data_IF_169262843525
#
_entry.id   IF_169262843525
#
_cell.length_a   1.000
_cell.length_b   1.000
_cell.length_c   1.000
_cell.angle_alpha   90.00
_cell.angle_beta   90.00
_cell.angle_gamma   90.00
#
_symmetry.space_group_name_H-M   'P 1'
#
loop_
_entity.id
_entity.type
_entity.pdbx_description
1 polymer ?
#
# COMPACT_ATOMS: atom_id res chain seq x y z
N UNK A 1 -27.45 -14.85 16.88
CA UNK A 1 -27.55 -15.97 16.76
C UNK A 1 -26.86 -17.13 17.51
N UNK A 2 -27.53 -18.11 18.45
CA UNK A 2 -26.71 -19.23 19.22
C UNK A 2 -27.27 -20.41 18.44
N UNK A 3 -26.00 -21.16 18.33
CA UNK A 3 -26.78 -22.84 17.81
C UNK A 3 -26.06 -23.34 18.66
N UNK A 4 -26.27 -24.98 19.24
CA UNK A 4 -26.17 -25.88 19.96
C UNK A 4 -25.01 -27.08 19.39
N UNK A 5 -24.08 -27.42 19.99
CA UNK A 5 -23.26 -28.32 19.64
C UNK A 5 -23.71 -29.22 19.79
N UNK A 6 -23.96 -30.38 18.88
CA UNK A 6 -24.26 -31.80 18.86
C UNK A 6 -23.30 -32.96 18.47
N UNK A 7 -23.62 -34.14 19.57
CA UNK A 7 -22.69 -34.89 19.56
C UNK A 7 -22.96 -35.78 17.56
N UNK A 8 -21.84 -36.10 17.23
CA UNK A 8 -22.00 -36.96 16.06
C UNK A 8 -21.27 -37.69 15.86
N UNK A 9 -20.55 -38.36 16.75
CA UNK A 9 -19.57 -39.81 17.41
C UNK A 9 -19.52 -39.42 18.96
N UNK A 10 -18.21 -40.87 19.00
CA UNK A 10 -17.39 -40.31 19.97
C UNK A 10 -16.88 -39.51 20.52
N UNK A 11 -16.31 -39.22 19.51
CA UNK A 11 -14.81 -38.08 19.65
C UNK A 11 -15.47 -36.53 18.67
N UNK A 12 -16.33 -36.72 17.74
CA UNK A 12 -16.94 -35.70 17.08
C UNK A 12 -17.83 -34.50 17.39
N UNK A 13 -18.22 -33.59 17.35
CA UNK A 13 -18.72 -32.61 17.90
C UNK A 13 -18.91 -31.96 16.44
N UNK A 14 -20.52 -31.33 16.44
CA UNK A 14 -21.18 -30.60 15.02
C UNK A 14 -21.69 -29.40 15.12
N UNK A 15 -21.90 -28.81 14.44
CA UNK A 15 -22.83 -27.84 14.81
C UNK A 15 -23.26 -27.05 13.59
N UNK A 16 -24.65 -26.26 13.17
CA UNK A 16 -24.97 -26.15 12.33
C UNK A 16 -25.17 -24.83 11.77
N UNK A 17 -24.47 -24.64 10.64
CA UNK A 17 -24.38 -23.44 10.01
C UNK A 17 -26.12 -23.00 9.41
N UNK A 18 -26.40 -21.35 9.57
CA UNK A 18 -27.51 -20.86 8.99
C UNK A 18 -27.98 -21.05 8.02
N UNK A 19 -29.53 -21.32 7.84
CA UNK A 19 -29.95 -21.92 6.56
C UNK A 19 -30.05 -20.94 5.32
N UNK A 20 -30.08 -19.50 5.74
CA UNK A 20 -29.99 -18.22 4.54
C UNK A 20 -28.71 -18.67 4.55
N UNK A 21 -27.83 -18.73 4.66
CA UNK A 21 -26.23 -18.19 4.34
C UNK A 21 -26.22 -19.69 3.62
N UNK A 22 -25.93 -20.83 3.71
CA UNK A 22 -26.33 -22.31 2.90
C UNK A 22 -27.17 -22.00 1.47
N UNK A 23 -28.21 -21.38 1.74
CA UNK A 23 -28.97 -20.83 0.08
C UNK A 23 -28.20 -20.13 -0.95
N UNK A 24 -27.86 -19.11 -0.02
CA UNK A 24 -27.04 -18.00 -0.80
C UNK A 24 -25.74 -18.42 -1.38
N UNK A 25 -25.18 -19.24 -0.70
CA UNK A 25 -23.71 -19.98 -1.05
C UNK A 25 -23.80 -20.98 -2.28
N UNK A 26 -25.02 -21.68 -2.46
CA UNK A 26 -25.50 -22.76 -2.66
C UNK A 26 -25.15 -24.32 -2.32
N UNK A 27 -24.72 -24.13 -0.86
CA UNK A 27 -24.11 -25.29 -0.34
C UNK A 27 -24.99 -26.09 -0.35
N UNK A 28 -24.39 -27.32 -0.66
CA UNK A 28 -24.81 -29.14 -0.74
C UNK A 28 -24.43 -29.82 -0.04
N UNK A 29 -25.17 -30.63 0.21
CA UNK A 29 -24.48 -32.05 1.14
C UNK A 29 -23.07 -32.50 0.46
N UNK A 30 -22.31 -32.34 1.21
CA UNK A 30 -20.80 -33.37 0.55
C UNK A 30 -20.33 -32.14 0.42
N UNK A 31 -20.37 -31.05 -0.02
CA UNK A 31 -19.42 -30.04 0.03
C UNK A 31 -18.26 -29.58 0.76
N UNK A 32 -17.26 -29.03 0.89
CA UNK A 32 -16.53 -28.66 1.82
C UNK A 32 -15.92 -27.35 2.15
N UNK A 33 -15.96 -26.89 3.19
CA UNK A 33 -15.88 -25.60 4.32
C UNK A 33 -14.60 -25.60 4.42
N UNK A 34 -13.85 -24.74 4.54
CA UNK A 34 -12.47 -24.14 5.03
C UNK A 34 -13.03 -23.44 6.32
N UNK A 35 -12.46 -23.94 7.29
CA UNK A 35 -12.73 -23.41 8.37
C UNK A 35 -10.99 -22.71 8.83
N UNK A 36 -11.14 -21.42 9.23
CA UNK A 36 -9.83 -20.80 9.65
C UNK A 36 -10.22 -20.01 11.58
N UNK A 37 -9.00 -20.64 11.76
CA UNK A 37 -9.00 -20.17 13.55
C UNK A 37 -8.74 -18.60 13.26
N UNK A 38 -9.59 -17.65 14.26
CA UNK A 38 -9.52 -16.30 14.47
C UNK A 38 -8.08 -16.36 15.84
N UNK A 39 -7.33 -16.02 15.48
CA UNK A 39 -5.73 -16.09 16.57
C UNK A 39 -5.75 -15.38 17.87
N UNK A 40 -6.98 -14.22 17.94
CA UNK A 40 -7.09 -13.61 18.88
C UNK A 40 -8.25 -13.96 20.07
N UNK A 41 -9.76 -14.28 19.29
CA UNK A 41 -10.88 -14.54 19.61
C UNK A 41 -11.69 -16.12 20.13
N UNK A 42 -10.60 -17.10 19.71
CA UNK A 42 -11.55 -18.41 19.97
C UNK A 42 -12.65 -18.85 18.57
N UNK A 43 -12.53 -18.16 17.54
CA UNK A 43 -14.08 -17.58 16.42
C UNK A 43 -13.29 -17.98 15.70
N UNK A 44 -14.35 -18.77 14.85
CA UNK A 44 -14.04 -19.53 13.14
C UNK A 44 -14.63 -18.90 12.41
N UNK A 45 -14.14 -18.69 11.46
CA UNK A 45 -14.35 -18.29 10.26
C UNK A 45 -14.81 -19.50 9.13
N UNK A 46 -15.62 -19.67 8.86
CA UNK A 46 -16.32 -20.68 7.51
C UNK A 46 -16.75 -20.08 6.25
N UNK A 47 -15.41 -20.59 5.44
CA UNK A 47 -16.30 -20.48 4.07
C UNK A 47 -15.99 -21.31 2.96
N UNK A 48 -17.56 -21.08 2.06
CA UNK A 48 -17.39 -22.10 1.15
C UNK A 48 -16.22 -22.68 0.10
N UNK A 49 -15.67 -24.01 0.36
CA UNK A 49 -14.58 -24.38 -1.28
C UNK A 49 -14.41 -23.37 -2.39
N UNK A 50 -15.62 -24.01 -3.03
CA UNK A 50 -15.71 -22.40 -4.04
C UNK A 50 -16.83 -21.75 -4.13
N UNK A 51 -16.63 -20.40 -3.53
CA UNK A 51 -17.43 -19.70 -3.01
C UNK A 51 -18.11 -18.68 -4.70
N UNK A 52 -19.42 -18.96 -4.73
CA UNK A 52 -20.10 -18.36 -5.99
C UNK A 52 -20.05 -16.99 -5.63
N UNK A 53 -18.72 -16.57 -6.13
CA UNK A 53 -18.72 -14.89 -6.18
C UNK A 53 -19.29 -14.10 -6.64
N UNK A 54 -20.46 -14.12 -6.81
CA UNK A 54 -21.40 -13.13 -7.10
C UNK A 54 -20.85 -11.47 -7.10
N UNK A 55 -19.93 -11.35 -6.26
CA UNK A 55 -18.62 -10.02 -6.25
C UNK A 55 -17.57 -10.01 -7.30
N UNK A 56 -17.32 -10.66 -8.61
CA UNK A 56 -16.53 -10.10 -9.39
C UNK A 56 -17.02 -9.38 -10.44
N UNK A 57 -17.93 -9.19 -10.29
CA UNK A 57 -18.39 -8.03 -11.32
C UNK A 57 -19.06 -6.44 -10.22
N UNK A 58 -19.00 -5.38 -11.20
CA UNK A 58 -19.65 -4.29 -11.17
C UNK A 58 -19.92 -3.57 -11.88
N UNK A 59 -21.05 -2.95 -11.82
CA UNK A 59 -21.56 -2.13 -13.07
C UNK A 59 -21.61 -0.69 -12.12
N UNK A 60 -21.24 0.00 -12.88
CA UNK A 60 -20.65 1.63 -12.55
C UNK A 60 -22.13 2.63 -13.23
N UNK A 61 -22.94 3.14 -13.16
CA UNK A 61 -23.50 3.89 -13.96
C UNK A 61 -22.97 5.62 -13.86
N UNK A 62 -22.86 5.99 -15.19
CA UNK A 62 -21.83 6.64 -15.78
C UNK A 62 -22.86 8.29 -15.83
N UNK A 63 -23.84 8.13 -15.86
CA UNK A 63 -24.72 9.21 -15.90
C UNK A 63 -24.67 9.87 -14.75
N UNK A 64 -24.46 9.42 -13.62
CA UNK A 64 -24.30 9.28 -12.25
C UNK A 64 -23.33 9.72 -11.56
N UNK A 65 -21.88 10.30 -12.60
CA UNK A 65 -20.65 10.51 -12.70
C UNK A 65 -20.02 11.47 -13.66
N UNK A 66 -19.29 12.76 -13.27
CA UNK A 66 -18.36 13.40 -14.09
C UNK A 66 -17.43 12.39 -13.89
N UNK A 67 -16.20 12.66 -15.13
CA UNK A 67 -15.25 12.22 -15.21
C UNK A 67 -14.24 11.73 -14.05
N UNK A 68 -13.82 12.86 -13.04
CA UNK A 68 -13.06 12.17 -12.46
C UNK A 68 -13.33 11.44 -10.86
N UNK A 69 -15.34 11.86 -10.59
CA UNK A 69 -15.69 10.43 -10.06
C UNK A 69 -16.12 9.42 -10.55
N UNK A 70 -16.12 9.43 -11.64
CA UNK A 70 -15.91 7.61 -12.72
C UNK A 70 -14.49 7.09 -12.63
N UNK A 71 -13.61 8.17 -12.78
CA UNK A 71 -12.53 7.56 -12.70
C UNK A 71 -11.83 6.72 -11.24
N UNK A 72 -12.50 7.63 -9.87
CA UNK A 72 -12.39 7.42 -8.67
C UNK A 72 -12.90 5.97 -8.44
N UNK A 73 -14.11 5.95 -9.06
CA UNK A 73 -15.41 4.44 -8.90
C UNK A 73 -14.39 3.42 -9.67
N UNK A 74 -13.82 3.64 -10.84
CA UNK A 74 -12.88 2.32 -11.20
C UNK A 74 -11.71 1.95 -10.78
N UNK A 75 -11.03 2.93 -9.90
CA UNK A 75 -9.75 2.08 -8.82
C UNK A 75 -10.26 1.92 -7.69
N UNK A 76 -11.71 2.48 -7.49
CA UNK A 76 -12.28 1.80 -6.19
C UNK A 76 -12.90 0.32 -6.90
N UNK A 77 -13.75 -0.28 -7.41
CA UNK A 77 -14.13 -1.38 -7.73
C UNK A 77 -12.63 -2.02 -8.36
N UNK A 78 -11.89 -1.78 -8.68
CA UNK A 78 -10.34 -2.18 -8.60
C UNK A 78 -9.89 -2.61 -7.53
N UNK A 79 -9.92 -1.66 -6.54
CA UNK A 79 -9.16 -2.06 -5.39
C UNK A 79 -10.31 -3.08 -4.14
N UNK A 80 -11.32 -3.18 -4.65
CA UNK A 80 -12.36 -4.40 -4.18
C UNK A 80 -12.39 -5.41 -4.74
N UNK A 81 -11.21 -5.62 -5.63
CA UNK A 81 -11.10 -6.79 -6.01
C UNK A 81 -11.80 -7.41 -7.60
N UNK A 82 -13.03 -6.61 -7.75
CA UNK A 82 -13.61 -6.84 -9.01
C UNK A 82 -13.28 -7.65 -10.30
N UNK A 83 -13.24 -8.37 -10.70
CA UNK A 83 -12.61 -9.35 -12.14
C UNK A 83 -13.13 -7.55 -13.50
N UNK A 84 -14.36 -7.96 -13.42
CA UNK A 84 -15.36 -7.38 -14.06
C UNK A 84 -15.99 -6.11 -13.68
N UNK A 85 -15.75 -4.86 -14.29
CA UNK A 85 -16.21 -3.54 -14.02
C UNK A 85 -17.05 -2.99 -15.46
N UNK A 86 -18.20 -2.97 -15.80
CA UNK A 86 -19.00 -2.20 -16.65
C UNK A 86 -19.30 -0.79 -16.36
N UNK A 87 -18.65 -0.18 -16.98
CA UNK A 87 -19.12 1.29 -17.07
C UNK A 87 -20.36 1.95 -18.07
N UNK A 88 -21.60 1.73 -17.57
CA UNK A 88 -22.82 1.86 -18.59
C UNK A 88 -23.59 3.74 -18.30
N UNK A 89 -24.20 3.85 -19.19
CA UNK A 89 -25.20 5.12 -19.47
C UNK A 89 -26.18 4.87 -20.17
N UNK A 90 -27.53 5.34 -19.32
CA UNK A 90 -28.17 5.53 -20.91
C UNK A 90 -28.30 6.62 -22.31
N UNK A 91 -26.97 7.43 -21.75
CA UNK A 91 -26.52 8.02 -23.30
C UNK A 91 -25.80 7.48 -23.27
N UNK A 92 -25.07 8.00 -24.63
CA UNK A 92 -23.78 7.52 -24.81
C UNK A 92 -22.46 8.55 -23.71
N UNK A 93 -21.25 7.68 -23.62
CA UNK A 93 -20.22 8.11 -22.77
C UNK A 93 -19.50 8.82 -23.24
N UNK A 94 -19.46 10.23 -23.09
CA UNK A 94 -19.11 11.60 -22.81
C UNK A 94 -16.88 11.01 -23.34
N UNK A 95 -16.78 12.10 -24.28
CA UNK A 95 -15.33 12.27 -24.04
C UNK A 95 -14.01 12.15 -22.79
N UNK A 96 -14.73 12.97 -21.81
CA UNK A 96 -14.38 13.02 -20.58
C UNK A 96 -14.43 11.69 -19.90
N UNK A 97 -15.90 11.11 -19.59
CA UNK A 97 -15.70 9.81 -18.96
C UNK A 97 -14.73 8.65 -20.35
N UNK A 98 -14.12 8.81 -21.00
CA UNK A 98 -14.03 8.08 -22.09
C UNK A 98 -12.18 8.29 -21.86
N UNK A 99 -11.63 9.02 -21.72
CA UNK A 99 -10.33 9.55 -20.88
C UNK A 99 -10.61 8.65 -19.46
N UNK A 100 -11.36 9.11 -18.54
CA UNK A 100 -11.06 8.61 -17.34
C UNK A 100 -10.84 7.33 -17.16
N UNK A 101 -11.56 6.50 -18.31
CA UNK A 101 -11.14 4.73 -18.10
C UNK A 101 -10.04 4.15 -18.80
N UNK A 102 -9.56 5.09 -19.64
CA UNK A 102 -8.65 5.08 -20.85
C UNK A 102 -7.03 5.77 -19.28
N UNK A 103 -7.79 6.44 -18.50
CA UNK A 103 -6.68 6.54 -17.50
C UNK A 103 -6.62 5.47 -16.35
N UNK A 104 -7.65 4.75 -15.96
CA UNK A 104 -7.36 4.02 -15.09
C UNK A 104 -7.13 2.66 -15.58
N UNK A 105 -7.13 2.66 -16.58
CA UNK A 105 -6.19 1.77 -17.83
C UNK A 105 -4.85 1.32 -17.38
N UNK A 106 -4.02 2.81 -18.03
CA UNK A 106 -2.86 3.03 -17.97
C UNK A 106 -2.38 2.97 -16.63
N UNK A 107 -2.85 3.17 -15.46
CA UNK A 107 -2.32 3.50 -13.99
C UNK A 107 -2.55 2.30 -13.25
N UNK A 108 -4.11 1.38 -13.63
CA UNK A 108 -4.36 -0.53 -13.04
C UNK A 108 -3.86 -1.36 -13.35
N UNK A 109 -2.73 -1.84 -12.71
CA UNK A 109 -2.04 -3.22 -13.34
C UNK A 109 -3.09 -4.55 -13.53
N UNK A 110 -2.82 -4.66 -15.12
CA UNK A 110 -4.02 -6.09 -15.55
C UNK A 110 -4.92 -5.74 -15.61
N UNK A 111 -5.75 -4.08 -15.73
CA UNK A 111 -6.92 -4.04 -15.62
C UNK A 111 -6.52 -3.90 -17.80
N UNK A 112 -7.70 -4.28 -18.41
CA UNK A 112 -7.54 -3.92 -19.91
C UNK A 112 -8.98 -3.64 -20.32
N UNK A 113 -9.53 -3.24 -21.11
CA UNK A 113 -10.82 -2.76 -22.07
C UNK A 113 -11.05 -3.94 -22.54
N UNK A 114 -12.26 -4.89 -22.54
CA UNK A 114 -12.47 -6.05 -23.42
C UNK A 114 -13.82 -5.55 -24.20
N UNK A 115 -14.93 -4.75 -23.77
CA UNK A 115 -15.31 -4.80 -24.65
C UNK A 115 -16.04 -2.99 -24.26
N UNK A 116 -16.35 -2.23 -25.72
CA UNK A 116 -16.61 -0.74 -25.77
C UNK A 116 -17.40 -0.75 -26.86
N UNK A 117 -18.22 -0.06 -26.21
CA UNK A 117 -19.85 0.70 -27.10
C UNK A 117 -20.04 2.05 -27.19
N UNK A 118 -21.23 2.28 -27.62
CA UNK A 118 -21.32 3.90 -27.38
C UNK A 118 -22.00 4.28 -25.78
N UNK A 119 -22.68 3.73 -25.50
CA UNK A 119 -23.36 3.61 -23.82
C UNK A 119 -23.03 2.87 -22.84
N UNK A 120 -21.42 1.89 -22.80
CA UNK A 120 -20.94 0.84 -22.07
C UNK A 120 -19.07 1.05 -22.51
N UNK A 121 -18.60 1.09 -21.50
CA UNK A 121 -17.21 0.44 -21.23
C UNK A 121 -16.89 -0.88 -20.87
N UNK A 122 -16.84 -2.01 -20.76
CA UNK A 122 -16.74 -2.79 -19.86
C UNK A 122 -14.86 -3.48 -19.69
N UNK A 123 -14.46 -2.92 -18.37
CA UNK A 123 -13.11 -3.65 -18.26
C UNK A 123 -12.86 -5.25 -17.15
N UNK A 124 -11.76 -5.45 -17.86
CA UNK A 124 -11.38 -6.63 -16.86
C UNK A 124 -10.14 -6.70 -16.51
N UNK A 125 -10.18 -6.97 -15.15
CA UNK A 125 -8.76 -7.42 -14.66
C UNK A 125 -8.61 -8.73 -14.46
N UNK A 126 -7.01 -8.64 -15.11
CA UNK A 126 -6.76 -9.92 -15.13
C UNK A 126 -5.67 -10.35 -13.69
N UNK A 127 -5.39 -9.83 -13.10
CA UNK A 127 -4.42 -10.47 -11.98
C UNK A 127 -5.29 -11.35 -11.41
N UNK A 128 -4.54 -12.14 -10.81
CA UNK A 128 -4.68 -13.57 -10.04
C UNK A 128 -4.36 -12.89 -8.65
N UNK A 129 -4.40 -12.85 -7.09
CA UNK A 129 -4.05 -12.34 -6.26
C UNK A 129 -2.81 -13.45 -5.72
N UNK A 130 -2.80 -14.59 -5.93
CA UNK A 130 -1.74 -15.65 -5.38
C UNK A 130 -0.23 -15.57 -6.82
N UNK A 131 -0.37 -14.85 -7.56
CA UNK A 131 0.84 -14.36 -8.40
C UNK A 131 1.74 -13.23 -7.52
N UNK A 132 1.63 -13.16 -6.37
CA UNK A 132 1.89 -12.03 -5.71
C UNK A 132 2.02 -12.64 -4.17
N UNK A 133 3.39 -12.14 -3.39
CA UNK A 133 3.70 -12.06 -2.25
C UNK A 133 3.42 -10.48 -1.48
N UNK A 134 3.03 -10.67 -0.72
CA UNK A 134 2.91 -9.04 0.07
C UNK A 134 3.98 -8.37 0.73
N UNK A 135 4.75 -9.02 1.13
CA UNK A 135 6.29 -8.82 1.51
C UNK A 135 7.36 -8.56 0.35
N UNK A 136 6.71 -9.13 -0.53
CA UNK A 136 8.26 -8.93 -1.92
C UNK A 136 7.59 -7.92 -2.64
N UNK A 137 6.07 -7.32 -2.11
CA UNK A 137 5.21 -6.29 -3.06
C UNK A 137 5.42 -4.69 -2.14
N UNK A 138 5.95 -4.80 -0.97
CA UNK A 138 6.18 -3.90 -0.15
C UNK A 138 7.68 -3.49 -0.60
N UNK A 139 8.47 -4.85 -0.33
CA UNK A 139 9.67 -4.10 -0.58
C UNK A 139 10.34 -3.52 -1.92
N UNK A 140 9.47 -4.22 -3.29
CA UNK A 140 9.73 -3.37 -4.30
C UNK A 140 8.77 -2.01 -4.37
N UNK A 141 8.07 -1.44 -3.44
CA UNK A 141 7.54 -0.31 -3.23
C UNK A 141 8.66 0.90 -2.42
N UNK A 142 9.71 0.13 -1.25
CA UNK A 142 10.11 0.92 -0.91
C UNK A 142 11.66 1.33 -1.26
N UNK A 143 11.87 0.12 -2.71
CA UNK A 143 13.05 0.44 -3.20
C UNK A 143 12.61 1.17 -4.14
N UNK A 144 11.65 1.52 -5.01
CA UNK A 144 11.47 3.00 -5.26
C UNK A 144 11.24 3.85 -5.09
N UNK A 145 10.33 4.24 -3.99
CA UNK A 145 10.13 5.08 -3.48
C UNK A 145 11.85 5.43 -2.83
N UNK A 146 13.41 4.75 -2.68
CA UNK A 146 14.23 5.04 -2.37
C UNK A 146 15.28 5.64 -3.11
N UNK A 147 14.82 4.94 -4.40
CA UNK A 147 15.29 5.46 -5.63
C UNK A 147 15.07 6.89 -6.47
N UNK A 148 13.50 6.94 -5.83
CA UNK A 148 12.88 8.83 -6.33
C UNK A 148 13.41 9.71 -5.15
N UNK A 149 13.95 9.08 -3.74
CA UNK A 149 14.15 10.07 -3.04
C UNK A 149 15.69 10.74 -3.33
N UNK A 150 16.35 9.84 -3.75
CA UNK A 150 18.00 9.90 -4.30
C UNK A 150 17.86 10.51 -5.57
N UNK A 151 17.07 10.64 -6.72
CA UNK A 151 17.25 11.04 -7.87
C UNK A 151 16.54 12.69 -7.20
N UNK A 152 15.56 12.76 -6.47
CA UNK A 152 15.30 13.85 -5.65
C UNK A 152 16.58 14.69 -5.26
N UNK A 153 17.14 14.27 -4.53
CA UNK A 153 18.36 15.17 -3.95
C UNK A 153 19.96 14.78 -4.94
N UNK A 154 19.72 13.76 -5.81
CA UNK A 154 20.82 14.35 -6.61
C UNK A 154 20.15 16.07 -7.34
N UNK A 155 19.08 15.75 -8.18
CA UNK A 155 18.70 17.32 -8.26
C UNK A 155 18.44 18.00 -7.42
N UNK A 156 18.59 17.72 -6.10
CA UNK A 156 18.73 19.36 -5.42
C UNK A 156 20.31 19.66 -5.52
N UNK A 157 21.35 18.81 -5.10
CA UNK A 157 22.72 18.90 -4.85
C UNK A 157 23.52 19.47 -6.23
N UNK A 158 22.76 18.67 -7.51
CA UNK A 158 23.69 19.01 -8.88
C UNK A 158 23.29 20.01 -9.68
N UNK A 159 21.84 20.01 -8.76
CA UNK A 159 20.80 21.05 -10.06
C UNK A 159 20.46 20.25 -11.78
N UNK A 160 20.49 18.50 -11.32
CA UNK A 160 20.39 17.64 -12.33
C UNK A 160 18.59 17.91 -12.78
N UNK A 161 18.13 18.82 -13.47
CA UNK A 161 16.80 18.66 -13.97
C UNK A 161 16.03 17.42 -14.58
N UNK A 162 17.27 16.51 -14.77
CA UNK A 162 16.90 15.28 -15.40
C UNK A 162 17.00 14.59 -14.45
N UNK A 163 17.15 14.68 -13.30
CA UNK A 163 17.44 13.64 -11.70
C UNK A 163 15.79 14.04 -11.77
N UNK A 164 15.48 15.34 -11.77
CA UNK A 164 13.78 15.59 -11.20
C UNK A 164 13.08 14.66 -11.84
N UNK A 165 13.17 15.18 -13.08
CA UNK A 165 11.88 14.44 -13.94
C UNK A 165 11.89 12.75 -13.71
N UNK A 166 12.78 11.91 -13.48
CA UNK A 166 13.17 10.75 -13.05
C UNK A 166 12.51 10.28 -11.67
N UNK A 167 12.64 11.55 -10.90
CA UNK A 167 11.71 11.12 -9.86
C UNK A 167 10.23 11.33 -10.19
N UNK A 168 9.76 12.19 -11.01
CA UNK A 168 8.65 13.17 -10.74
C UNK A 168 7.72 11.35 -11.62
N UNK A 169 8.45 11.38 -12.61
CA UNK A 169 7.90 10.30 -13.88
C UNK A 169 7.89 8.74 -12.77
N UNK A 170 8.49 8.91 -11.67
CA UNK A 170 8.71 7.52 -11.22
C UNK A 170 7.37 7.67 -10.35
N UNK A 171 6.47 8.40 -9.60
CA UNK A 171 5.37 8.39 -9.13
C UNK A 171 4.45 7.40 -10.23
N UNK A 172 4.66 7.86 -10.38
CA UNK A 172 3.35 6.65 -11.55
C UNK A 172 3.49 5.47 -11.16
N UNK A 173 4.74 4.92 -11.23
CA UNK A 173 5.13 3.55 -10.80
C UNK A 173 4.62 3.33 -9.23
N UNK A 174 5.39 3.84 -8.48
CA UNK A 174 4.85 3.92 -7.13
C UNK A 174 3.11 3.51 -7.24
N UNK A 175 2.57 4.72 -7.53
CA UNK A 175 1.08 4.36 -7.43
C UNK A 175 0.92 3.38 -8.11
N UNK A 176 1.08 2.56 -9.05
CA UNK A 176 0.46 1.25 -9.95
C UNK A 176 1.01 0.04 -8.66
N UNK A 177 2.03 0.17 -8.21
CA UNK A 177 2.48 -0.41 -7.08
C UNK A 177 1.74 -0.29 -5.72
N UNK A 178 1.29 0.58 -5.47
CA UNK A 178 0.58 0.81 -4.57
C UNK A 178 -1.55 0.59 -4.49
N UNK A 179 -1.80 0.62 -5.72
CA UNK A 179 -3.20 -0.01 -6.38
C UNK A 179 -3.07 -1.45 -5.95
N UNK A 180 -2.32 -1.99 -6.38
CA UNK A 180 -2.15 -3.52 -6.78
C UNK A 180 -2.01 -3.73 -5.39
N UNK A 181 -1.46 -3.17 -4.37
CA UNK A 181 -1.03 -4.14 -3.27
C UNK A 181 -2.70 -4.18 -2.54
N UNK A 182 -3.38 -2.82 -2.80
CA UNK A 182 -4.22 -2.65 -2.02
C UNK A 182 -5.07 -3.76 -2.73
N UNK A 183 -5.09 -3.83 -3.99
CA UNK A 183 -5.97 -5.19 -4.52
C UNK A 183 -5.78 -6.39 -3.88
N UNK A 184 -5.29 -6.48 -3.55
CA UNK A 184 -4.33 -7.94 -3.13
C UNK A 184 -4.64 -8.30 -1.74
N UNK A 185 -4.55 -6.98 -0.62
CA UNK A 185 -4.49 -6.59 0.70
C UNK A 185 -5.98 -7.04 0.79
N UNK A 186 -7.30 -6.42 -0.13
CA UNK A 186 -8.74 -6.85 -0.07
C UNK A 186 -9.35 -7.48 -0.54
N UNK A 187 -8.81 -8.45 -1.27
CA UNK A 187 -9.06 -9.61 -2.23
C UNK A 187 -8.72 -10.79 -0.96
N UNK A 188 -7.51 -10.45 -0.47
CA UNK A 188 -7.03 -11.77 0.49
C UNK A 188 -7.52 -11.39 1.97
N UNK A 189 -8.08 -10.53 2.44
CA UNK A 189 -8.88 -10.40 3.47
C UNK A 189 -10.56 -10.45 3.22
N UNK A 190 -11.25 -10.32 2.38
CA UNK A 190 -12.47 -11.21 1.96
C UNK A 190 -12.21 -12.78 1.34
N UNK A 191 -10.87 -13.27 1.21
CA UNK A 191 -10.81 -14.39 0.95
C UNK A 191 -9.56 -14.81 1.71
N UNK A 192 -9.42 -15.34 3.16
CA UNK A 192 -8.05 -15.20 4.20
C UNK A 192 -7.41 -17.02 3.99
N UNK A 193 -8.09 -17.81 2.65
CA UNK A 193 -7.54 -18.70 2.09
C UNK A 193 -6.60 -18.10 1.58
N UNK A 194 -6.17 -16.92 1.05
CA UNK A 194 -5.45 -16.27 0.13
C UNK A 194 -3.59 -16.22 1.28
N UNK A 195 -4.41 -15.93 2.45
CA UNK A 195 -3.36 -15.41 3.51
C UNK A 195 -1.76 -16.24 3.04
N UNK A 196 -1.79 -17.69 2.74
CA UNK A 196 -0.53 -18.83 2.86
C UNK A 196 0.10 -18.06 1.44
N UNK A 197 -1.03 -18.02 0.19
CA UNK A 197 -0.60 -17.23 -0.98
C UNK A 197 0.24 -16.28 -1.02
N UNK A 198 -0.15 -15.54 -0.29
CA UNK A 198 0.01 -14.27 -0.42
C UNK A 198 1.34 -13.84 0.57
N UNK A 199 1.83 -15.04 1.35
CA UNK A 199 3.14 -15.15 2.41
C UNK A 199 3.17 -14.76 3.43
N UNK A 200 1.62 -15.04 4.28
CA UNK A 200 0.67 -14.57 5.58
C UNK A 200 0.83 -15.65 6.31
N UNK A 201 0.82 -16.04 7.37
CA UNK A 201 0.25 -17.02 7.83
C UNK A 201 -1.39 -16.78 8.21
N UNK A 202 -1.76 -15.55 8.58
CA UNK A 202 -3.00 -14.87 9.02
C UNK A 202 -3.39 -13.80 8.23
N UNK A 203 -4.47 -13.43 8.55
CA UNK A 203 -5.01 -12.12 7.98
C UNK A 203 -4.74 -10.96 8.92
N UNK A 204 -4.32 -10.88 9.93
CA UNK A 204 -4.11 -9.66 11.19
C UNK A 204 -2.93 -8.64 10.60
N UNK A 205 -2.26 -9.10 9.52
CA UNK A 205 -0.83 -8.52 9.41
C UNK A 205 -1.44 -7.21 8.10
N UNK A 206 -2.85 -7.71 7.46
CA UNK A 206 -2.93 -6.66 6.09
C UNK A 206 -3.69 -5.55 7.31
N UNK A 207 -4.00 -5.01 8.01
CA UNK A 207 -4.21 -3.46 8.61
C UNK A 207 -3.14 -2.99 8.53
N UNK A 208 -2.45 -3.58 8.59
CA UNK A 208 -0.38 -2.51 9.17
C UNK A 208 0.21 -2.24 8.32
N UNK A 209 0.11 -4.05 7.24
CA UNK A 209 1.07 -3.51 5.73
C UNK A 209 -0.24 -2.96 4.96
N UNK A 210 -1.95 -2.34 4.91
CA UNK A 210 -2.34 -1.03 4.58
C UNK A 210 -1.59 0.33 4.67
N UNK A 211 -1.21 0.21 6.17
CA UNK A 211 -0.93 1.18 6.55
C UNK A 211 0.56 2.09 6.23
N UNK A 212 1.48 0.73 5.93
CA UNK A 212 2.59 0.88 6.14
C UNK A 212 2.88 1.32 4.60
N UNK A 213 1.96 0.53 3.15
CA UNK A 213 2.07 1.16 1.82
C UNK A 213 1.41 2.38 1.89
N UNK A 214 1.07 2.99 2.36
CA UNK A 214 0.69 4.46 2.25
C UNK A 214 1.70 5.26 2.94
N UNK A 215 2.50 4.97 3.92
CA UNK A 215 4.05 6.05 4.27
C UNK A 215 4.31 6.00 3.59
N UNK A 216 4.70 4.52 2.33
CA UNK A 216 5.65 4.60 1.58
C UNK A 216 5.05 5.84 0.32
N UNK A 217 4.05 5.79 -0.21
CA UNK A 217 3.70 6.70 -1.08
C UNK A 217 3.75 7.48 -0.75
N UNK A 218 3.12 8.37 0.73
CA UNK A 218 3.79 9.96 1.41
C UNK A 218 4.72 10.11 1.13
N UNK A 219 5.74 9.24 1.46
CA UNK A 219 7.21 9.28 1.44
C UNK A 219 7.69 9.55 -0.31
N UNK A 220 7.00 8.76 -1.03
CA UNK A 220 7.63 9.02 -2.45
C UNK A 220 7.01 10.06 -2.99
N UNK A 221 6.09 10.68 -2.31
CA UNK A 221 5.19 12.07 -2.76
C UNK A 221 6.24 13.60 -2.16
N UNK A 222 6.61 13.04 -1.16
CA UNK A 222 7.53 13.99 -0.64
C UNK A 222 9.06 14.07 -1.64
N UNK A 223 9.35 13.30 -2.30
CA UNK A 223 10.63 13.06 -2.74
C UNK A 223 10.11 13.67 -4.34
N UNK A 224 9.30 13.66 -4.40
CA UNK A 224 8.05 14.27 -5.86
C UNK A 224 8.42 16.02 -5.47
N UNK A 225 7.85 16.26 -4.40
CA UNK A 225 7.86 17.56 -4.00
C UNK A 225 9.23 18.26 -4.27
N UNK A 226 10.46 17.80 -3.36
CA UNK A 226 11.91 17.85 -3.62
C UNK A 226 11.93 18.28 -4.99
N UNK A 227 11.93 16.88 -5.90
CA UNK A 227 12.25 16.97 -7.40
C UNK A 227 11.25 18.51 -8.17
N UNK A 228 10.43 18.97 -7.73
CA UNK A 228 9.11 19.99 -8.23
C UNK A 228 10.11 21.13 -7.75
N UNK A 229 10.33 21.20 -6.82
CA UNK A 229 11.44 22.58 -6.47
C UNK A 229 12.67 22.88 -7.12
N UNK A 230 13.35 21.77 -7.06
CA UNK A 230 14.37 21.98 -8.01
C UNK A 230 14.20 22.44 -9.61
N UNK A 231 12.81 21.87 -10.16
CA UNK A 231 12.06 22.16 -11.59
C UNK A 231 11.77 23.43 -11.43
N UNK A 232 10.89 23.69 -10.52
CA UNK A 232 10.20 25.33 -10.30
C UNK A 232 11.25 26.45 -10.18
N UNK A 233 12.71 26.54 -9.75
CA UNK A 233 12.90 26.98 -8.96
C UNK A 233 14.64 27.55 -9.76
N UNK A 234 14.96 26.62 -11.04
CA UNK A 234 15.76 26.73 -11.63
C UNK A 234 17.20 26.33 -10.50
N UNK A 235 17.49 25.15 -10.20
CA UNK A 235 18.13 25.27 -8.67
C UNK A 235 19.62 24.74 -9.73
N UNK A 236 20.81 25.38 -9.25
CA UNK A 236 22.06 25.18 -9.50
C UNK A 236 22.28 24.43 -7.98
N UNK A 237 23.59 23.56 -8.90
CA UNK A 237 24.37 22.88 -7.90
C UNK A 237 24.58 23.57 -6.49
N UNK A 238 24.68 23.05 -5.15
CA UNK A 238 25.32 23.99 -4.13
C UNK A 238 26.66 23.51 -4.01
N UNK A 239 26.68 24.03 -3.30
CA UNK A 239 28.67 23.63 -2.55
C UNK A 239 28.39 22.00 -1.46
N UNK A 240 29.76 22.18 -1.87
CA UNK A 240 30.27 20.71 -1.12
C UNK A 240 29.68 20.51 0.73
N UNK A 241 29.86 21.76 1.14
CA UNK A 241 29.35 21.30 2.41
C UNK A 241 28.04 21.21 2.74
N UNK A 242 27.08 21.96 1.75
CA UNK A 242 25.75 21.86 1.81
C UNK A 242 24.98 20.59 1.61
N UNK A 243 26.19 19.79 0.35
CA UNK A 243 25.56 18.99 -0.54
C UNK A 243 26.01 17.40 0.70
N UNK A 244 27.15 17.57 1.31
CA UNK A 244 27.12 16.57 2.63
C UNK A 244 26.68 16.60 3.38
N UNK A 245 25.80 17.90 3.90
CA UNK A 245 24.64 17.75 4.50
C UNK A 245 23.31 17.33 4.41
N UNK A 246 23.24 17.40 3.12
CA UNK A 246 22.24 16.48 2.61
C UNK A 246 22.11 14.89 2.62
N UNK A 247 23.37 14.50 2.18
CA UNK A 247 24.08 13.22 1.80
C UNK A 247 23.75 12.76 3.35
N UNK A 248 24.62 12.90 4.29
CA UNK A 248 24.02 12.59 5.65
C UNK A 248 22.92 12.10 6.25
N UNK A 249 22.22 12.92 5.82
CA UNK A 249 20.67 13.07 6.15
C UNK A 249 19.77 11.78 5.74
N UNK A 250 20.49 11.96 3.95
CA UNK A 250 19.88 11.23 2.85
C UNK A 250 20.06 9.46 3.27
N UNK A 251 21.50 9.28 3.88
CA UNK A 251 22.02 7.86 4.46
C UNK A 251 21.69 7.56 5.54
N UNK A 252 21.33 8.57 6.40
CA UNK A 252 20.52 7.88 7.73
C UNK A 252 19.21 7.74 7.34
N UNK A 253 18.07 7.96 6.49
CA UNK A 253 16.71 8.35 6.08
C UNK A 253 16.48 6.91 5.41
N UNK A 254 17.32 6.88 4.34
CA UNK A 254 17.74 5.46 4.13
C UNK A 254 17.65 4.10 4.50
N UNK A 255 18.99 4.01 5.90
CA UNK A 255 19.09 3.65 6.63
C UNK A 255 18.45 3.08 7.68
N UNK A 256 16.82 4.11 8.07
CA UNK A 256 15.98 4.06 8.88
C UNK A 256 14.46 3.21 8.16
N UNK A 257 14.80 3.78 7.16
CA UNK A 257 13.31 2.62 6.16
C UNK A 257 13.48 1.57 6.07
N UNK A 258 15.15 1.15 5.75
CA UNK A 258 15.39 0.01 5.53
C UNK A 258 15.24 -1.17 6.74
N UNK A 259 15.76 -0.33 8.04
CA UNK A 259 15.55 -1.20 9.15
C UNK A 259 14.03 -1.64 9.72
N UNK A 260 13.06 -0.23 9.26
CA UNK A 260 12.16 -0.36 9.89
C UNK A 260 10.92 -1.48 8.86
N UNK A 261 11.65 -1.32 7.39
CA UNK A 261 11.13 -1.97 6.48
C UNK A 261 11.55 -4.06 6.93
N UNK A 262 12.29 -3.74 7.50
CA UNK A 262 12.89 -5.51 8.11
C UNK A 262 11.71 -5.69 9.11
N UNK A 263 11.85 -4.84 10.36
CA UNK A 263 10.74 -4.57 11.08
C UNK A 263 8.96 -4.82 10.85
N UNK A 264 8.70 -4.63 9.63
CA UNK A 264 7.24 -4.55 9.42
C UNK A 264 7.30 -6.46 8.54
N UNK A 265 8.33 -6.39 8.13
CA UNK A 265 8.20 -8.06 7.32
C UNK A 265 8.89 -8.76 8.23
N UNK A 266 9.98 -8.66 9.48
CA UNK A 266 9.73 -9.52 10.17
C UNK A 266 10.13 -9.03 11.34
N UNK A 267 8.69 -9.00 12.33
CA UNK A 267 8.21 -8.18 13.45
C UNK A 267 8.69 -9.00 14.67
N UNK A 268 9.84 -8.31 15.11
CA UNK A 268 10.72 -8.56 16.50
C UNK A 268 11.14 -7.66 17.07
N UNK A 269 11.29 -7.64 18.68
CA UNK A 269 11.54 -6.45 19.14
C UNK A 269 13.01 -6.18 19.21
N UNK A 270 14.15 -6.82 18.47
CA UNK A 270 15.13 -6.59 18.41
C UNK A 270 15.21 -5.54 16.79
N UNK A 271 14.91 -6.30 16.05
CA UNK A 271 14.59 -5.26 14.70
C UNK A 271 13.71 -3.97 14.85
N UNK A 272 12.52 -3.80 15.96
CA UNK A 272 12.19 -2.47 16.28
C UNK A 272 13.30 -1.72 17.16
N UNK A 273 13.70 -1.85 17.89
CA UNK A 273 14.98 -1.12 18.62
C UNK A 273 16.14 -0.86 17.63
N UNK A 274 16.12 -1.62 16.40
CA UNK A 274 17.15 -1.27 15.43
C UNK A 274 16.77 -0.20 14.86
N UNK A 275 15.31 -0.21 14.14
CA UNK A 275 15.22 0.45 13.16
C UNK A 275 14.55 1.89 14.22
N UNK A 276 14.28 2.11 15.31
CA UNK A 276 13.96 2.91 16.32
C UNK A 276 15.47 4.01 16.31
N UNK A 277 16.29 3.59 17.09
CA UNK A 277 17.69 3.78 17.18
C UNK A 277 18.84 4.57 15.74
N UNK A 278 18.00 4.30 14.44
CA UNK A 278 18.32 4.05 13.03
C UNK A 278 17.34 5.61 12.61
N UNK A 279 16.02 5.77 13.43
CA UNK A 279 15.70 6.69 13.65
C UNK A 279 15.83 7.85 14.27
N UNK A 280 16.78 7.69 15.13
CA UNK A 280 17.04 8.48 16.43
C UNK A 280 18.18 9.10 15.73
N UNK A 281 19.08 8.80 14.78
CA UNK A 281 20.27 9.63 13.98
C UNK A 281 19.24 9.99 12.86
N UNK A 282 18.16 10.27 12.71
CA UNK A 282 17.41 11.28 11.38
C UNK A 282 17.54 12.42 11.97
N UNK A 283 16.81 12.24 12.92
CA UNK A 283 16.58 13.23 14.43
C UNK A 283 17.89 14.71 14.31
N UNK A 284 18.95 13.83 14.49
CA UNK A 284 20.22 13.98 15.02
C UNK A 284 20.63 14.54 13.61
N UNK A 285 20.91 14.20 12.62
CA UNK A 285 20.98 15.08 10.86
C UNK A 285 19.91 16.37 10.72
N UNK A 286 18.81 15.91 10.98
CA UNK A 286 17.69 17.42 10.98
C UNK A 286 18.03 18.18 11.67
N UNK A 287 18.40 18.09 12.96
CA UNK A 287 18.84 19.40 14.04
C UNK A 287 20.25 20.14 13.44
N UNK A 288 21.12 18.87 12.88
CA UNK A 288 22.83 19.48 12.45
C UNK A 288 22.06 19.89 10.99
N UNK A 289 21.43 19.90 10.43
CA UNK A 289 21.15 20.42 8.76
C UNK A 289 20.51 22.33 8.98
N UNK A 290 19.57 21.87 10.04
CA UNK A 290 19.01 23.18 9.99
C UNK A 290 19.58 24.10 11.04
N UNK A 291 20.62 23.45 11.85
CA UNK A 291 21.87 24.68 12.36
C UNK A 291 22.43 25.12 11.25
N UNK A 292 22.68 24.54 10.42
CA UNK A 292 23.99 24.93 9.65
C UNK A 292 23.41 25.77 8.63
N UNK A 293 21.74 25.45 7.68
CA UNK A 293 21.25 26.49 6.96
C UNK A 293 21.25 27.79 7.97
N UNK A 294 21.00 27.89 9.06
CA UNK A 294 20.66 28.81 9.80
C UNK A 294 21.78 29.97 9.93
N UNK A 295 23.22 29.51 10.06
CA UNK A 295 23.90 29.71 10.81
C UNK A 295 24.78 30.80 9.36
N UNK A 296 24.86 28.96 8.02
CA UNK A 296 26.00 29.33 6.61
C UNK A 296 24.85 29.90 5.40
N UNK A 297 23.23 30.05 6.01
CA UNK A 297 22.66 30.65 4.94
C UNK A 297 23.33 29.94 3.61
N UNK A 298 23.35 28.96 3.21
CA UNK A 298 23.74 28.57 1.72
C UNK A 298 22.66 29.27 0.50
N UNK A 299 22.78 29.02 -0.45
CA UNK A 299 22.14 29.65 -1.77
C UNK A 299 21.71 28.28 -2.64
N UNK A 300 20.74 27.73 -2.69
CA UNK A 300 19.62 28.70 -2.75
C UNK A 300 19.00 28.34 -1.63
N UNK A 301 18.30 28.86 -0.23
CA UNK A 301 18.48 29.05 1.16
C UNK A 301 17.21 28.61 1.53
N UNK A 302 16.22 28.97 0.56
CA UNK A 302 14.14 28.84 0.98
C UNK A 302 14.15 27.05 0.66
N UNK A 303 14.94 26.76 -1.03
CA UNK A 303 15.02 25.47 -1.18
C UNK A 303 15.20 24.21 -0.68
N UNK A 304 16.56 24.81 -0.19
CA UNK A 304 17.27 23.76 1.22
C UNK A 304 16.25 23.61 2.12
N UNK A 305 15.76 24.45 2.92
CA UNK A 305 14.91 24.59 4.26
C UNK A 305 13.97 24.10 3.76
N UNK A 306 13.00 23.82 2.56
CA UNK A 306 11.92 23.18 2.32
C UNK A 306 11.99 21.74 2.11
N UNK A 307 13.45 21.28 1.44
CA UNK A 307 13.69 20.04 1.02
C UNK A 307 14.16 19.40 2.32
N UNK A 308 14.34 19.83 3.16
CA UNK A 308 14.83 19.62 4.76
C UNK A 308 13.33 19.22 5.52
N UNK A 309 12.22 19.98 5.27
CA UNK A 309 11.27 19.56 5.76
C UNK A 309 10.58 18.50 5.26
N UNK A 310 10.53 18.10 3.79
CA UNK A 310 10.36 16.91 3.16
C UNK A 310 10.69 15.90 3.23
N UNK A 311 11.91 16.01 3.88
CA UNK A 311 13.00 14.82 4.12
C UNK A 311 12.33 14.29 5.85
N UNK A 312 12.24 15.08 6.78
CA UNK A 312 11.37 15.25 7.69
C UNK A 312 10.06 14.30 7.47
N UNK A 313 9.28 14.96 6.76
CA UNK A 313 8.28 14.49 6.55
C UNK A 313 8.02 12.68 6.35
N UNK A 314 9.32 12.34 5.55
CA UNK A 314 9.20 10.92 4.91
C UNK A 314 9.85 10.24 6.29
N UNK A 315 10.87 11.22 7.09
CA UNK A 315 11.01 10.52 8.78
C UNK A 315 10.16 10.19 9.48
N UNK A 316 8.81 10.92 9.49
CA UNK A 316 7.91 10.43 10.34
C UNK A 316 6.59 9.51 9.43
N UNK A 317 6.87 9.48 8.43
CA UNK A 317 5.77 8.43 7.55
C UNK A 317 6.58 7.24 8.03
N UNK A 318 8.31 6.94 7.94
CA UNK A 318 8.75 5.68 8.29
C UNK A 318 8.93 5.45 10.45
N UNK A 319 8.58 6.53 10.67
CA UNK A 319 7.96 6.23 12.27
C UNK A 319 6.72 5.92 12.60
N UNK A 320 5.88 6.25 11.80
CA UNK A 320 4.91 5.85 11.55
C UNK A 320 4.10 4.56 11.47
N UNK A 321 5.40 3.90 10.16
CA UNK A 321 5.20 2.55 10.12
C UNK A 321 5.72 1.92 10.67
N UNK A 322 7.05 2.60 12.02
CA UNK A 322 7.88 1.67 12.78
C UNK A 322 6.88 1.12 13.94
N UNK A 323 5.73 1.95 13.79
CA UNK A 323 4.48 1.93 15.16
C UNK A 323 3.45 0.58 14.81
N UNK A 324 3.66 0.74 13.56
CA UNK A 324 2.70 -0.35 12.88
C UNK A 324 3.67 -1.92 13.14
N UNK A 325 5.01 -2.06 12.65
CA UNK A 325 5.98 -2.96 13.19
C UNK A 325 6.11 -3.36 14.53
N UNK A 326 6.34 -2.28 15.44
CA UNK A 326 5.88 -2.55 16.92
C UNK A 326 4.39 -3.27 17.31
N UNK A 327 3.59 -2.93 16.91
CA UNK A 327 2.28 -3.90 17.26
C UNK A 327 2.24 -4.94 16.26
N UNK A 328 2.75 -4.83 15.37
CA UNK A 328 2.90 -6.60 15.30
C UNK A 328 3.90 -7.49 16.27
N UNK A 329 5.20 -6.85 16.62
CA UNK A 329 6.42 -7.31 17.31
C UNK A 329 5.65 -8.16 18.46
N UNK A 330 4.52 -6.86 19.53
CA UNK A 330 4.24 -7.46 20.77
C UNK A 330 3.19 -8.31 20.84
N UNK A 331 2.47 -8.76 19.58
CA UNK A 331 1.17 -9.05 19.57
C UNK A 331 1.27 -10.75 19.83
N UNK A 332 2.47 -11.30 19.52
CA UNK A 332 2.87 -12.75 20.01
C UNK A 332 4.27 -13.16 20.61
N UNK A 333 5.26 -12.06 21.15
CA UNK A 333 6.06 -12.40 22.01
C UNK A 333 5.60 -13.35 23.28
N UNK A 334 5.67 -14.62 22.91
CA UNK A 334 5.71 -15.57 24.75
C UNK A 334 6.77 -15.20 25.29
N UNK A 335 7.44 -14.71 25.05
CA UNK A 335 8.95 -14.21 25.72
C UNK A 335 8.97 -12.84 26.92
N UNK A 336 7.98 -11.99 26.17
CA UNK A 336 7.65 -10.62 26.19
C UNK A 336 6.63 -10.50 26.91
N UNK A 337 4.96 -10.75 26.02
CA UNK A 337 3.80 -10.25 26.46
C UNK A 337 2.92 -11.63 26.53
N UNK A 338 3.08 -12.13 27.62
CA UNK A 338 1.78 -13.16 28.24
C UNK A 338 0.76 -12.94 28.09
N UNK A 339 -0.36 -13.28 27.41
CA UNK A 339 -2.22 -13.16 27.42
C UNK A 339 -2.45 -14.45 28.52
N UNK A 340 -2.97 -14.00 29.66
CA UNK A 340 -3.92 -15.11 30.15
C UNK A 340 -5.00 -15.30 29.21
#
# INVERSE_FOLDING_TARGET
MKRKVQQLGSSTLGVTVPADWVRHHGIEKGDELIMQRDESGGSLLLVPEDPTIADEEATIDADSLGADALERAIETQYVLGRQLISIAGADPLTGPQRDAVLSAERRLMGLGIVEERETEITVRCSIAPTDFELGTLLGRLYRTEATMRRDALTALKDGDGAAAERAIDRQSQVRKLFYLFLRIVFATYRNPRLNRAVGLDTGFPLIGYRSAVQDIVLMADAATEIAALVRDHDVSAVDEETAAHADALADALDTAAEATRTAVVTPDYGTTCEARTALGRVDDHVAEVNAYLRDRRPEPLLVLQRAVDMLERSARHTRDTLAVATHLAFREDPDLVTAE
#
